data_IF_275787181658
#
_entry.id   IF_275787181658
#
_cell.length_a   1.000
_cell.length_b   1.000
_cell.length_c   1.000
_cell.angle_alpha   90.00
_cell.angle_beta   90.00
_cell.angle_gamma   90.00
#
_symmetry.space_group_name_H-M   'P 1'
#
loop_
_entity.id
_entity.type
_entity.pdbx_description
1 polymer ?
#
# COMPACT_ATOMS: atom_id res chain seq x y z
N UNK A 1 -22.26 -4.77 -12.43
CA UNK A 1 -21.14 -3.77 -12.81
C UNK A 1 -19.73 -4.55 -12.56
N UNK A 2 -19.28 -5.23 -14.13
CA UNK A 2 -18.02 -5.98 -13.67
C UNK A 2 -16.49 -4.79 -13.25
N UNK A 3 -16.66 -5.01 -11.64
CA UNK A 3 -15.69 -4.09 -11.08
C UNK A 3 -14.40 -4.97 -11.49
N UNK A 4 -13.65 -4.65 -12.42
CA UNK A 4 -12.38 -5.46 -12.30
C UNK A 4 -11.34 -4.74 -12.09
N UNK A 5 -10.79 -5.08 -10.78
CA UNK A 5 -9.96 -4.32 -10.29
C UNK A 5 -8.55 -4.41 -11.46
N UNK A 6 -8.13 -3.01 -10.92
CA UNK A 6 -7.37 -3.02 -12.18
C UNK A 6 -5.87 -3.04 -11.35
N UNK A 7 -4.57 -4.04 -12.02
CA UNK A 7 -3.74 -4.33 -11.32
C UNK A 7 -2.89 -3.86 -10.29
N UNK A 8 -2.74 -2.04 -10.98
CA UNK A 8 -2.40 -1.31 -9.17
C UNK A 8 -3.09 -1.46 -8.31
N UNK A 9 -4.84 -1.72 -7.80
CA UNK A 9 -5.61 -2.24 -6.70
C UNK A 9 -5.20 -3.11 -6.63
N UNK A 10 -5.11 -4.23 -6.99
CA UNK A 10 -4.40 -5.50 -6.51
C UNK A 10 -3.01 -5.59 -5.96
N UNK A 11 -2.20 -5.22 -6.59
CA UNK A 11 -0.86 -5.10 -6.27
C UNK A 11 -0.48 -3.90 -4.51
N UNK A 12 -1.83 -3.49 -4.39
CA UNK A 12 -1.73 -2.15 -3.03
C UNK A 12 -2.54 -3.18 -2.76
N UNK A 13 -3.75 -3.88 -2.62
CA UNK A 13 -4.36 -4.63 -1.56
C UNK A 13 -2.94 -5.75 -1.04
N UNK A 14 -2.24 -6.50 -1.69
CA UNK A 14 -1.38 -7.16 -1.70
C UNK A 14 -0.17 -6.52 -0.83
N UNK A 15 0.09 -5.47 -0.77
CA UNK A 15 0.97 -4.89 -0.04
C UNK A 15 0.36 -4.59 1.58
N UNK A 16 -0.97 -3.81 1.46
CA UNK A 16 -1.57 -3.78 2.99
C UNK A 16 -1.70 -5.10 3.82
N UNK A 17 -1.84 -6.30 3.02
CA UNK A 17 -2.42 -7.81 3.30
C UNK A 17 -1.46 -7.81 4.11
N UNK A 18 -0.11 -7.83 2.65
CA UNK A 18 1.50 -7.99 3.48
C UNK A 18 1.86 -7.00 4.89
N UNK A 19 1.64 -6.13 5.22
CA UNK A 19 1.84 -5.17 5.97
C UNK A 19 0.80 -5.74 7.42
N UNK A 20 -0.79 -6.27 7.38
CA UNK A 20 -1.61 -6.28 8.25
C UNK A 20 -0.89 -7.83 9.11
N UNK A 21 -0.49 -8.85 8.48
CA UNK A 21 0.10 -9.86 7.89
C UNK A 21 1.17 -9.85 8.96
N UNK A 22 2.17 -9.23 9.10
CA UNK A 22 3.31 -9.01 9.61
C UNK A 22 2.61 -8.52 10.92
N UNK A 23 1.85 -7.41 11.31
CA UNK A 23 1.62 -6.75 12.72
C UNK A 23 0.80 -8.06 13.51
N UNK A 24 -0.01 -9.06 12.94
CA UNK A 24 -0.64 -9.90 13.16
C UNK A 24 -0.24 -11.05 13.91
N UNK A 25 0.99 -11.25 13.14
CA UNK A 25 2.31 -12.50 13.76
C UNK A 25 3.09 -11.63 14.65
N UNK A 26 3.08 -10.78 15.17
CA UNK A 26 3.81 -9.89 15.82
C UNK A 26 5.11 -9.25 14.92
N UNK A 27 5.55 -9.61 13.74
CA UNK A 27 6.68 -8.87 13.43
C UNK A 27 6.48 -7.68 12.42
N UNK A 28 7.27 -6.96 13.03
CA UNK A 28 7.61 -5.76 12.18
C UNK A 28 7.68 -5.64 10.88
N UNK A 29 6.60 -4.72 10.46
CA UNK A 29 6.34 -4.31 9.15
C UNK A 29 7.80 -4.00 8.48
N UNK A 30 8.63 -4.80 8.02
CA UNK A 30 9.47 -4.05 6.72
C UNK A 30 9.64 -4.24 5.41
N UNK A 31 10.65 -3.12 3.84
CA UNK A 31 10.73 -3.32 3.43
C UNK A 31 10.69 -5.14 2.68
N UNK A 32 12.17 -5.53 3.30
CA UNK A 32 12.77 -7.00 3.62
C UNK A 32 11.46 -8.14 3.66
N UNK A 33 10.67 -7.79 4.81
CA UNK A 33 9.42 -8.63 5.05
C UNK A 33 8.48 -8.47 3.89
N UNK A 34 8.28 -7.27 3.79
CA UNK A 34 6.69 -7.34 2.53
C UNK A 34 7.61 -7.76 1.14
N UNK A 35 8.69 -7.75 0.64
CA UNK A 35 9.20 -8.47 -0.21
C UNK A 35 9.10 -10.26 -0.34
N UNK A 36 9.37 -10.67 0.86
CA UNK A 36 9.56 -12.02 1.20
C UNK A 36 7.63 -12.51 0.95
N UNK A 37 6.99 -11.41 1.66
CA UNK A 37 5.68 -11.70 1.01
C UNK A 37 4.83 -11.87 0.21
N UNK A 38 4.99 -11.16 -0.34
CA UNK A 38 4.36 -10.24 -1.69
C UNK A 38 5.36 -10.88 -2.72
N UNK A 39 6.43 -10.95 -2.92
CA UNK A 39 7.65 -11.24 -4.02
C UNK A 39 7.76 -9.79 -5.05
N UNK A 40 7.17 -9.10 -4.24
CA UNK A 40 7.54 -7.63 -5.01
C UNK A 40 8.78 -7.57 -5.09
N UNK A 41 9.75 -6.64 -5.76
CA UNK A 41 10.59 -6.03 -5.44
C UNK A 41 10.74 -4.77 -4.36
N UNK A 42 11.94 -4.25 -3.74
CA UNK A 42 11.59 -3.31 -2.65
C UNK A 42 11.66 -1.94 -3.53
N UNK A 43 11.66 -1.52 -5.03
CA UNK A 43 11.18 -0.34 -5.65
C UNK A 43 9.86 -0.57 -6.08
N UNK A 44 9.21 -1.27 -6.25
CA UNK A 44 7.57 -1.81 -6.37
C UNK A 44 6.76 -1.11 -4.93
N UNK A 45 7.59 -1.69 -3.90
CA UNK A 45 6.64 -1.87 -2.61
C UNK A 45 6.93 -0.02 -2.39
N UNK A 46 7.95 0.39 -2.59
CA UNK A 46 7.98 1.83 -2.45
C UNK A 46 6.83 3.13 -3.72
N UNK A 47 7.11 2.33 -4.86
CA UNK A 47 6.07 3.13 -5.91
C UNK A 47 4.54 2.96 -5.54
N UNK A 48 4.83 1.85 -4.64
CA UNK A 48 3.04 2.09 -4.64
C UNK A 48 2.72 2.56 -2.99
N UNK A 49 3.55 2.73 -2.11
CA UNK A 49 3.48 3.69 -0.91
C UNK A 49 3.28 4.66 -0.62
N UNK A 50 4.60 5.46 -1.98
CA UNK A 50 4.56 6.67 -2.17
C UNK A 50 3.59 7.23 -2.98
N UNK A 51 2.70 6.37 -3.99
CA UNK A 51 1.38 7.16 -4.65
C UNK A 51 0.16 6.81 -3.27
N UNK A 52 0.01 6.36 -2.54
CA UNK A 52 -0.67 6.61 -1.64
C UNK A 52 -0.32 7.74 -0.29
N UNK A 53 0.98 8.38 -0.58
CA UNK A 53 1.33 9.67 0.17
C UNK A 53 0.79 10.77 -0.90
N UNK A 54 0.76 10.74 -2.08
CA UNK A 54 0.25 11.61 -2.93
C UNK A 54 -1.42 11.79 -3.00
N UNK A 55 -1.74 11.12 -2.98
CA UNK A 55 -3.41 11.20 -2.94
C UNK A 55 -4.33 11.35 -1.86
N UNK A 56 -3.24 11.38 -0.60
CA UNK A 56 -3.20 12.06 0.89
C UNK A 56 -3.21 13.96 0.51
N UNK A 57 -2.61 14.32 0.20
CA UNK A 57 -2.19 16.00 0.24
C UNK A 57 -2.80 16.53 -0.93
N UNK A 58 -3.97 15.65 -1.01
CA UNK A 58 -4.62 16.91 -2.18
C UNK A 58 -6.66 16.97 -1.12
N UNK A 59 -6.21 16.87 -0.20
CA UNK A 59 -7.95 16.82 0.49
C UNK A 59 -7.89 17.62 1.67
N UNK A 60 -6.77 19.15 1.76
CA UNK A 60 -6.96 20.33 3.00
C UNK A 60 -7.73 21.66 1.72
N UNK A 61 -8.83 21.14 1.19
CA UNK A 61 -8.87 22.49 0.53
C UNK A 61 -9.84 22.83 1.48
N UNK A 62 -9.64 24.22 2.21
CA UNK A 62 -9.97 25.42 2.78
C UNK A 62 -11.22 25.67 3.02
N UNK A 63 -12.05 25.24 3.92
CA UNK A 63 -13.74 25.80 4.44
C UNK A 63 -13.62 26.18 5.71
N UNK A 64 -13.11 27.09 6.03
CA UNK A 64 -13.67 27.77 7.16
C UNK A 64 -13.84 29.63 6.59
N UNK A 65 -15.44 30.02 6.72
CA UNK A 65 -16.05 31.11 6.97
C UNK A 65 -15.51 32.60 7.06
#
# INVERSE_FOLDING_TARGET
>A
MNNNLTRKCIETLAIQSAYHFCETIGLKPSLLNLTMITGFSEEKILEILETKFSNQSVKTEDHSF
#
